data_IF_545502224252
#
_entry.id   IF_545502224252
#
_cell.length_a   1.000
_cell.length_b   1.000
_cell.length_c   1.000
_cell.angle_alpha   90.00
_cell.angle_beta   90.00
_cell.angle_gamma   90.00
#
_symmetry.space_group_name_H-M   'P 1'
#
loop_
_entity.id
_entity.type
_entity.pdbx_description
1 polymer ?
#
# COMPACT_ATOMS: atom_id res chain seq x y z
N UNK A 1 -15.57 -22.17 72.27
CA UNK A 1 -14.31 -21.38 72.67
C UNK A 1 -13.36 -20.79 71.42
N UNK A 2 -14.73 -20.34 70.29
CA UNK A 2 -14.41 -18.96 69.81
C UNK A 2 -12.83 -18.89 69.62
N UNK A 3 -12.75 -18.02 67.76
CA UNK A 3 -11.62 -17.03 67.39
C UNK A 3 -11.45 -17.59 66.27
N UNK A 4 -11.40 -17.06 65.09
CA UNK A 4 -11.97 -15.96 64.66
C UNK A 4 -11.19 -15.62 63.04
N UNK A 5 -12.44 -15.09 62.83
CA UNK A 5 -12.74 -14.80 61.34
C UNK A 5 -11.14 -13.99 60.98
N UNK A 6 -10.38 -14.67 59.60
CA UNK A 6 -10.03 -13.77 58.58
C UNK A 6 -10.10 -14.28 57.06
N UNK A 7 -10.74 -13.20 56.04
CA UNK A 7 -10.94 -13.47 55.41
C UNK A 7 -9.80 -13.03 54.75
N UNK A 8 -8.92 -13.69 54.46
CA UNK A 8 -7.73 -12.97 53.21
C UNK A 8 -8.59 -13.25 51.81
N UNK A 9 -8.52 -12.19 51.12
CA UNK A 9 -9.24 -11.74 49.48
C UNK A 9 -7.46 -11.52 49.32
N UNK A 10 -6.99 -12.90 49.02
CA UNK A 10 -5.39 -12.77 47.82
C UNK A 10 -6.07 -12.64 46.62
N UNK A 11 -6.01 -11.64 46.05
CA UNK A 11 -5.96 -10.60 45.00
C UNK A 11 -4.99 -11.46 44.03
N UNK A 12 -4.97 -12.43 43.62
CA UNK A 12 -3.92 -13.33 42.46
C UNK A 12 -4.65 -12.98 40.92
N UNK A 13 -3.96 -11.75 40.52
CA UNK A 13 -4.18 -11.41 38.85
C UNK A 13 -4.26 -12.62 38.32
N UNK A 14 -5.14 -12.88 37.34
CA UNK A 14 -5.30 -13.80 36.01
C UNK A 14 -4.31 -13.16 35.14
N UNK A 15 -3.14 -13.24 34.92
CA UNK A 15 -3.38 -13.08 33.41
C UNK A 15 -4.00 -13.05 32.29
N UNK A 16 -4.20 -11.85 31.77
CA UNK A 16 -5.06 -11.84 30.61
C UNK A 16 -4.91 -12.08 29.43
N UNK A 17 -5.27 -13.11 28.12
CA UNK A 17 -4.79 -13.33 27.07
C UNK A 17 -4.79 -12.10 26.09
N UNK A 18 -3.38 -11.92 26.18
CA UNK A 18 -3.24 -10.62 25.51
C UNK A 18 -4.18 -10.77 23.90
N UNK A 19 -4.98 -9.99 23.94
CA UNK A 19 -5.49 -10.10 22.84
C UNK A 19 -4.43 -9.80 21.69
N UNK A 20 -3.93 -10.33 20.89
CA UNK A 20 -2.45 -10.25 19.32
C UNK A 20 -3.48 -8.65 18.77
N UNK A 21 -3.21 -7.84 18.86
CA UNK A 21 -3.33 -6.41 18.77
C UNK A 21 -3.32 -6.67 16.76
N UNK A 22 -3.87 -6.68 15.98
CA UNK A 22 -4.16 -7.20 14.96
C UNK A 22 -2.44 -6.12 14.12
N UNK A 23 -1.65 -7.13 13.47
CA UNK A 23 -1.20 -6.93 12.72
C UNK A 23 -0.21 -5.70 12.01
N UNK A 24 0.31 -4.90 13.22
CA UNK A 24 1.34 -3.62 12.83
C UNK A 24 1.69 -4.04 10.99
N UNK A 25 2.08 -2.88 10.55
CA UNK A 25 3.15 -3.38 9.14
C UNK A 25 4.61 -3.42 9.59
N UNK A 26 5.17 -4.94 9.42
CA UNK A 26 6.39 -5.19 9.25
C UNK A 26 7.16 -4.25 8.12
N UNK A 27 8.52 -4.04 8.67
CA UNK A 27 9.15 -3.24 7.52
C UNK A 27 9.99 -4.84 6.85
N UNK A 28 9.97 -4.52 4.77
CA UNK A 28 10.00 -5.09 3.74
C UNK A 28 8.92 -5.24 3.09
N UNK A 29 7.87 -4.96 3.17
CA UNK A 29 6.42 -5.06 2.28
C UNK A 29 6.21 -4.19 1.29
N UNK A 30 6.46 -4.97 0.17
CA UNK A 30 5.96 -4.74 -1.39
C UNK A 30 4.59 -5.13 -0.99
N UNK A 31 3.51 -3.98 -1.08
CA UNK A 31 2.21 -3.19 -0.50
C UNK A 31 1.43 -3.82 -1.86
N UNK A 32 1.83 -3.98 -3.51
CA UNK A 32 1.29 -4.03 -4.34
C UNK A 32 2.05 -4.95 -5.26
N UNK A 33 0.93 -6.00 -5.82
CA UNK A 33 1.45 -6.86 -6.65
C UNK A 33 0.75 -6.81 -8.24
N UNK A 34 1.70 -6.50 -9.48
CA UNK A 34 1.06 -6.00 -10.36
C UNK A 34 2.20 -7.23 -11.87
N UNK A 35 0.37 -7.86 -11.81
CA UNK A 35 0.89 -9.49 -12.91
C UNK A 35 0.46 -8.53 -13.95
N UNK A 36 1.57 -9.08 -15.07
CA UNK A 36 1.48 -8.75 -16.75
C UNK A 36 1.98 -9.92 -17.14
N UNK A 37 1.62 -9.87 -18.57
CA UNK A 37 1.80 -10.63 -19.31
C UNK A 37 3.18 -11.61 -19.62
N UNK A 38 3.99 -10.78 -18.91
CA UNK A 38 5.48 -10.83 -19.00
C UNK A 38 6.10 -11.39 -17.58
N UNK A 39 5.17 -11.11 -16.48
CA UNK A 39 5.87 -11.92 -15.40
C UNK A 39 5.13 -10.42 -14.26
N UNK A 40 5.26 -10.80 -13.35
CA UNK A 40 5.10 -9.73 -11.75
C UNK A 40 6.01 -8.91 -11.28
N UNK A 41 5.41 -7.73 -11.31
CA UNK A 41 6.31 -6.60 -10.58
C UNK A 41 5.66 -6.38 -9.18
N UNK A 42 6.38 -6.41 -8.15
CA UNK A 42 6.57 -5.96 -6.75
C UNK A 42 6.74 -4.32 -6.50
N UNK A 43 5.72 -3.84 -5.96
CA UNK A 43 5.88 -2.51 -5.59
C UNK A 43 5.61 -1.96 -4.50
N UNK A 44 7.01 -1.21 -3.72
CA UNK A 44 6.41 -0.73 -2.44
C UNK A 44 5.93 0.94 -2.94
N UNK A 45 5.51 1.28 -1.82
CA UNK A 45 4.61 2.76 -1.84
C UNK A 45 5.33 3.13 -0.77
N UNK A 46 6.11 4.63 -0.69
CA UNK A 46 6.25 5.72 0.12
C UNK A 46 5.69 6.95 0.89
N UNK A 47 4.96 6.01 1.18
CA UNK A 47 3.26 7.02 1.96
C UNK A 47 3.91 7.94 3.03
N UNK A 48 5.03 7.84 3.51
CA UNK A 48 5.75 8.82 4.24
C UNK A 48 6.27 10.23 3.19
N UNK A 49 6.64 9.40 1.95
CA UNK A 49 7.28 11.08 1.16
C UNK A 49 6.36 11.55 0.16
N UNK A 50 5.16 10.35 -0.15
CA UNK A 50 3.70 10.71 -1.51
C UNK A 50 2.62 10.57 -0.80
N UNK A 51 2.12 11.06 0.46
CA UNK A 51 0.72 10.52 1.30
C UNK A 51 -0.14 10.36 -0.08
N UNK A 52 -0.68 11.67 -0.59
CA UNK A 52 -1.48 11.90 -1.50
C UNK A 52 -1.80 10.89 -2.39
N UNK A 53 -0.66 10.76 -3.37
CA UNK A 53 -0.36 10.30 -4.75
C UNK A 53 -0.33 8.69 -3.84
N UNK A 54 0.39 7.59 -2.89
CA UNK A 54 0.25 6.70 -2.98
C UNK A 54 -0.94 6.08 -2.41
N UNK A 55 -2.26 7.15 -1.45
CA UNK A 55 -3.42 7.06 -1.54
C UNK A 55 -4.48 6.89 -2.94
N UNK A 56 -3.96 7.78 -3.30
CA UNK A 56 -4.61 7.56 -4.70
C UNK A 56 -4.24 6.50 -5.68
N UNK A 57 -3.01 6.03 -5.71
CA UNK A 57 -2.53 4.82 -6.60
C UNK A 57 -3.22 3.72 -5.82
N UNK A 58 -3.58 3.38 -4.79
CA UNK A 58 -4.00 2.48 -3.51
C UNK A 58 -5.54 2.40 -4.28
N UNK A 59 -5.76 3.51 -4.00
CA UNK A 59 -7.15 3.82 -4.46
C UNK A 59 -7.99 3.04 -5.51
N UNK A 60 -7.35 3.03 -7.27
CA UNK A 60 -7.61 2.58 -8.14
C UNK A 60 -6.96 0.99 -8.56
N UNK A 61 -5.76 0.83 -7.33
CA UNK A 61 -5.72 -1.02 -7.36
C UNK A 61 -7.06 -1.27 -6.63
N UNK A 62 -7.71 -0.82 -5.81
CA UNK A 62 -8.43 -1.37 -4.92
C UNK A 62 -9.34 -1.64 -5.63
N UNK A 63 -10.22 -0.42 -6.37
CA UNK A 63 -10.86 -0.27 -6.92
C UNK A 63 -11.25 -1.58 -8.61
N UNK A 64 -9.86 -2.33 -8.92
CA UNK A 64 -9.62 -2.92 -9.97
C UNK A 64 -9.07 -2.13 -11.43
N UNK A 65 -9.27 -0.79 -10.91
CA UNK A 65 -8.92 -0.22 -12.06
C UNK A 65 -7.66 -0.28 -13.38
N UNK A 66 -6.54 -0.69 -12.57
CA UNK A 66 -5.52 -1.03 -13.96
C UNK A 66 -5.78 -2.81 -14.20
N UNK A 67 -6.49 -3.16 -13.90
CA UNK A 67 -7.18 -4.50 -14.86
C UNK A 67 -7.01 -4.52 -16.13
N UNK A 68 -6.79 -4.92 -17.02
CA UNK A 68 -6.73 -5.03 -18.32
C UNK A 68 -6.39 -3.59 -19.53
N UNK A 69 -5.30 -2.99 -18.74
CA UNK A 69 -4.92 -1.86 -19.21
C UNK A 69 -3.40 -2.05 -19.78
N UNK A 70 -2.82 -1.61 -20.33
CA UNK A 70 -1.89 -1.98 -21.15
C UNK A 70 -1.03 -0.63 -20.85
N UNK A 71 0.69 -0.96 -21.01
CA UNK A 71 1.13 -0.24 -21.13
C UNK A 71 1.61 0.22 -22.44
N UNK A 72 1.45 1.62 -22.87
CA UNK A 72 0.76 2.06 -24.08
C UNK A 72 2.26 2.71 -24.69
N UNK A 73 3.04 2.95 -23.73
CA UNK A 73 4.72 3.73 -23.77
C UNK A 73 6.10 3.24 -23.77
N UNK A 74 6.26 2.54 -24.19
CA UNK A 74 7.77 2.11 -24.26
C UNK A 74 8.46 2.37 -24.59
N UNK A 75 9.90 3.42 -23.82
CA UNK A 75 11.17 3.50 -24.52
C UNK A 75 11.99 3.19 -23.89
N UNK A 76 13.57 1.93 -24.71
CA UNK A 76 14.58 1.73 -24.15
C UNK A 76 15.16 2.86 -23.63
N UNK A 77 15.61 2.09 -22.40
CA UNK A 77 16.55 3.28 -21.76
C UNK A 77 16.05 4.51 -21.11
N UNK A 78 14.73 4.55 -20.98
CA UNK A 78 14.14 5.60 -20.15
C UNK A 78 12.47 5.27 -19.24
N UNK A 79 11.50 4.92 -20.06
CA UNK A 79 10.95 4.81 -19.36
C UNK A 79 9.65 3.76 -19.79
N UNK A 80 8.59 3.05 -19.02
CA UNK A 80 7.85 2.18 -19.29
C UNK A 80 6.70 3.09 -18.89
N UNK A 81 5.56 3.15 -19.28
CA UNK A 81 4.53 4.40 -19.16
C UNK A 81 2.81 3.62 -19.70
N UNK A 82 2.11 3.21 -18.37
CA UNK A 82 0.58 2.39 -18.36
C UNK A 82 -0.48 2.97 -17.79
N UNK A 83 -1.48 2.70 -17.29
CA UNK A 83 -2.22 2.98 -16.41
C UNK A 83 -3.64 3.43 -16.90
N UNK A 84 -3.60 3.99 -18.05
CA UNK A 84 -4.76 4.94 -18.58
C UNK A 84 -5.30 4.51 -19.60
N UNK A 85 -4.96 3.29 -20.44
CA UNK A 85 -5.49 2.93 -21.79
C UNK A 85 -5.43 1.03 -21.70
N UNK A 86 -6.93 1.52 -22.78
CA UNK A 86 -7.27 -0.64 -22.79
C UNK A 86 -6.48 -0.70 -24.23
N UNK A 87 -6.60 -2.07 -24.57
CA UNK A 87 -6.81 -2.49 -25.81
C UNK A 87 -6.53 -1.75 -27.12
N UNK A 88 -6.40 -1.18 -27.85
CA UNK A 88 -6.80 -0.19 -28.76
C UNK A 88 -6.62 0.82 -28.86
N UNK A 89 -6.29 1.25 -27.77
CA UNK A 89 -5.52 2.66 -27.38
C UNK A 89 -6.99 3.46 -26.78
N UNK A 90 -7.89 3.29 -26.14
CA UNK A 90 -9.13 3.53 -25.47
C UNK A 90 -9.19 4.08 -24.36
N UNK A 91 -8.85 5.35 -23.76
CA UNK A 91 -8.76 5.87 -22.71
C UNK A 91 -10.00 5.62 -21.52
N UNK A 92 -9.40 4.94 -20.68
CA UNK A 92 -10.28 4.94 -19.66
C UNK A 92 -10.51 6.34 -18.61
N UNK A 93 -11.54 6.38 -18.11
CA UNK A 93 -11.73 7.39 -17.53
C UNK A 93 -11.59 7.46 -16.04
N UNK A 94 -11.12 8.95 -15.62
CA UNK A 94 -10.10 8.59 -14.39
C UNK A 94 -10.67 9.48 -13.05
N UNK A 95 -10.52 9.29 -11.64
CA UNK A 95 -11.19 10.28 -10.83
C UNK A 95 -9.97 11.47 -11.51
N UNK A 96 -10.68 12.66 -10.51
CA UNK A 96 -10.12 13.70 -10.73
C UNK A 96 -8.39 14.08 -10.31
N UNK A 97 -8.17 14.65 -11.06
CA UNK A 97 -6.21 15.05 -10.88
C UNK A 97 -6.10 15.39 -9.01
N UNK A 98 -4.66 14.60 -8.57
CA UNK A 98 -3.97 15.04 -7.84
C UNK A 98 -3.28 16.13 -7.39
N UNK A 99 -2.91 16.82 -6.55
CA UNK A 99 -2.00 17.48 -6.40
C UNK A 99 -0.52 17.39 -7.05
N UNK A 100 0.33 17.94 -6.89
CA UNK A 100 1.94 17.32 -7.29
C UNK A 100 2.57 16.88 -5.87
N UNK A 101 2.97 16.11 -5.67
CA UNK A 101 4.14 15.72 -4.93
C UNK A 101 5.79 15.49 -4.66
N UNK A 102 6.09 16.27 -6.02
CA UNK A 102 7.45 15.77 -6.61
C UNK A 102 8.49 16.97 -5.58
N UNK A 103 8.19 17.85 -4.73
CA UNK A 103 9.39 18.44 -4.14
C UNK A 103 9.41 17.36 -2.90
N UNK A 104 9.57 16.13 -2.69
CA UNK A 104 9.28 15.73 -1.56
C UNK A 104 10.92 14.77 -1.33
N UNK A 105 12.16 15.41 -2.19
CA UNK A 105 13.26 14.79 -2.30
C UNK A 105 13.40 13.31 -3.11
N UNK A 106 12.29 13.03 -3.33
CA UNK A 106 12.89 11.57 -3.81
C UNK A 106 13.21 11.75 -5.75
N UNK A 107 13.96 10.80 -6.53
CA UNK A 107 14.43 11.22 -7.51
C UNK A 107 14.07 9.89 -8.21
N UNK A 108 13.78 10.45 -9.62
CA UNK A 108 13.35 9.43 -10.86
C UNK A 108 14.54 8.39 -10.88
N UNK A 109 14.82 7.45 -10.72
CA UNK A 109 16.31 6.88 -10.47
C UNK A 109 15.86 5.40 -11.41
N UNK A 110 16.63 4.65 -12.24
CA UNK A 110 16.14 3.50 -12.10
C UNK A 110 15.68 2.33 -11.22
N UNK A 111 14.13 1.85 -11.81
CA UNK A 111 13.49 0.95 -10.37
C UNK A 111 11.99 1.80 -9.65
N UNK A 112 12.11 3.46 -9.96
CA UNK A 112 11.39 4.04 -9.07
C UNK A 112 10.10 4.04 -10.26
N UNK A 113 8.60 4.25 -9.85
CA UNK A 113 7.55 4.44 -10.28
C UNK A 113 7.09 6.38 -9.91
N UNK A 114 6.48 6.61 -10.83
CA UNK A 114 6.29 8.08 -10.56
C UNK A 114 4.79 8.20 -11.43
N UNK A 115 3.60 9.27 -11.03
CA UNK A 115 2.90 9.57 -11.69
C UNK A 115 3.71 10.23 -12.91
N UNK A 116 3.04 10.12 -14.18
CA UNK A 116 2.97 10.40 -15.42
C UNK A 116 2.81 11.84 -15.57
#
# INVERSE_FOLDING_TARGET
>A
MIYRLLVFFLLICQPLPAQAADSAPQPGKANIVMETTMGTIKIELFDDKAPITCSNFRRYVNEGFFNGLIFHRVIPGFVVQGGGFERGMKKRNTHEPIVNEADNGLKNTRGTLSMA
#
